data_IF_185354170361
#
_entry.id   IF_185354170361
#
_cell.length_a   1.000
_cell.length_b   1.000
_cell.length_c   1.000
_cell.angle_alpha   90.00
_cell.angle_beta   90.00
_cell.angle_gamma   90.00
#
_symmetry.space_group_name_H-M   'P 1'
#
loop_
_entity.id
_entity.type
_entity.pdbx_description
1 polymer ?
#
# COMPACT_ATOMS: atom_id res chain seq x y z
N UNK A 1 -5.17 14.24 9.39
CA UNK A 1 -4.57 13.97 8.54
C UNK A 1 -3.03 14.65 9.33
N UNK A 2 -2.39 13.68 9.88
CA UNK A 2 -1.04 13.84 10.58
C UNK A 2 0.12 14.84 10.11
N UNK A 3 0.79 15.32 11.14
CA UNK A 3 1.68 16.20 11.26
C UNK A 3 2.95 16.10 10.53
N UNK A 4 3.31 15.00 10.22
CA UNK A 4 4.48 14.00 9.99
C UNK A 4 4.09 13.56 8.65
N UNK A 5 3.96 12.25 8.14
CA UNK A 5 2.69 12.00 7.10
C UNK A 5 1.35 12.58 6.88
N UNK A 6 1.13 13.56 6.02
CA UNK A 6 -0.26 13.89 5.55
C UNK A 6 -1.22 12.67 5.33
N UNK A 7 -0.65 11.38 5.18
CA UNK A 7 -2.11 10.37 4.85
C UNK A 7 -1.79 9.41 6.73
N UNK A 8 -1.19 10.02 7.40
CA UNK A 8 -1.61 9.08 9.17
C UNK A 8 -2.64 9.97 9.73
N UNK A 9 -3.07 9.00 10.22
CA UNK A 9 -4.59 9.92 10.82
C UNK A 9 -3.50 10.95 12.03
N UNK A 10 -4.32 11.92 12.78
CA UNK A 10 -3.84 13.00 13.96
C UNK A 10 -4.03 12.35 15.00
N UNK A 11 -2.56 12.34 15.59
CA UNK A 11 -2.88 12.36 17.19
C UNK A 11 -2.23 10.86 17.90
N UNK A 12 -1.81 10.27 16.43
CA UNK A 12 -1.02 9.14 16.19
C UNK A 12 0.56 9.26 17.03
N UNK A 13 1.55 8.81 17.62
CA UNK A 13 2.96 8.73 17.84
C UNK A 13 3.65 7.80 17.40
N UNK A 14 4.98 8.43 17.10
CA UNK A 14 5.69 7.84 15.65
C UNK A 14 7.22 7.77 16.54
N UNK A 15 7.48 6.55 16.87
CA UNK A 15 8.65 5.57 17.27
C UNK A 15 9.91 6.30 16.38
N UNK A 16 10.75 6.91 16.54
CA UNK A 16 12.09 7.15 15.56
C UNK A 16 13.09 5.60 16.25
N UNK A 17 13.37 5.53 15.31
CA UNK A 17 14.98 4.56 15.96
C UNK A 17 16.36 5.48 16.44
N UNK A 18 16.92 5.17 17.11
CA UNK A 18 17.59 6.09 18.01
C UNK A 18 19.02 6.58 16.79
N UNK A 19 19.60 5.30 16.05
CA UNK A 19 20.31 5.70 14.99
C UNK A 19 20.24 5.46 13.33
N UNK A 20 18.84 4.96 12.84
CA UNK A 20 18.64 4.91 11.94
C UNK A 20 17.67 5.30 11.16
N UNK A 21 16.99 5.74 10.01
CA UNK A 21 16.23 6.43 9.31
C UNK A 21 14.66 6.10 9.38
N UNK A 22 14.65 5.24 10.48
CA UNK A 22 13.37 4.28 10.40
C UNK A 22 12.66 5.02 11.59
N UNK A 23 11.78 4.97 11.50
CA UNK A 23 10.06 5.17 12.11
C UNK A 23 8.93 3.83 12.52
N UNK A 24 8.96 3.11 13.35
CA UNK A 24 7.69 2.46 13.82
C UNK A 24 6.70 3.08 14.20
N UNK A 25 5.06 3.43 13.40
CA UNK A 25 3.91 4.23 13.50
C UNK A 25 3.00 2.81 13.00
N UNK A 26 1.92 3.74 13.04
CA UNK A 26 0.56 2.73 12.39
C UNK A 26 -0.87 4.14 11.70
N UNK A 27 -2.03 3.11 11.60
CA UNK A 27 -2.58 4.58 10.90
C UNK A 27 -2.55 5.73 9.85
N UNK A 28 -2.07 4.79 8.89
CA UNK A 28 -2.12 5.29 7.74
C UNK A 28 -3.25 4.86 6.64
N UNK A 29 -2.88 5.62 5.29
CA UNK A 29 -3.92 5.61 4.54
C UNK A 29 -3.01 5.61 3.35
N UNK A 30 -2.95 4.25 2.31
CA UNK A 30 -2.12 4.12 1.07
C UNK A 30 -2.85 3.98 -0.47
N UNK A 31 -2.56 4.93 -1.42
CA UNK A 31 -3.35 5.01 -2.29
C UNK A 31 -2.25 4.49 -3.38
N UNK A 32 -3.10 3.67 -4.17
CA UNK A 32 -1.98 3.24 -5.68
C UNK A 32 -3.27 3.55 -6.95
N UNK A 33 -2.96 4.21 -7.86
CA UNK A 33 -3.36 4.20 -9.30
C UNK A 33 -2.36 3.77 -10.33
N UNK A 34 -3.25 2.83 -10.66
CA UNK A 34 -2.83 2.00 -12.24
C UNK A 34 -3.51 2.09 -13.34
N UNK A 35 -2.72 2.32 -14.61
CA UNK A 35 -3.83 1.87 -15.81
C UNK A 35 -4.66 1.13 -15.67
N UNK A 36 -5.69 1.53 -15.93
CA UNK A 36 -7.24 0.12 -16.26
C UNK A 36 -7.06 -0.84 -17.91
N UNK A 37 -6.52 -2.09 -17.65
CA UNK A 37 -6.43 -2.75 -18.81
C UNK A 37 -7.35 -3.30 -19.14
N UNK A 38 -7.83 -3.64 -20.42
CA UNK A 38 -8.62 -4.77 -20.45
C UNK A 38 -9.00 -6.40 -19.65
N UNK A 39 -7.79 -6.66 -19.68
CA UNK A 39 -7.73 -8.01 -19.30
C UNK A 39 -7.77 -7.70 -17.49
N UNK A 40 -8.07 -7.39 -16.62
CA UNK A 40 -8.54 -6.79 -15.28
C UNK A 40 -10.05 -6.97 -15.55
N UNK A 41 -10.71 -7.18 -15.91
CA UNK A 41 -12.20 -7.53 -16.08
C UNK A 41 -11.98 -9.04 -15.97
N UNK A 42 -12.96 -9.47 -15.18
CA UNK A 42 -12.98 -11.07 -14.55
C UNK A 42 -12.42 -11.13 -13.64
N UNK A 43 -11.39 -10.52 -12.68
CA UNK A 43 -10.36 -10.48 -11.72
C UNK A 43 -10.78 -9.86 -10.87
N UNK A 44 -10.96 -10.74 -9.74
CA UNK A 44 -11.17 -10.28 -8.55
C UNK A 44 -10.45 -9.35 -8.03
N UNK A 45 -11.69 -8.48 -7.21
CA UNK A 45 -10.37 -7.32 -6.21
C UNK A 45 -9.25 -7.94 -5.39
N UNK A 46 -9.29 -8.84 -4.74
CA UNK A 46 -8.38 -9.87 -4.60
C UNK A 46 -7.14 -9.92 -5.41
N UNK A 47 -7.18 -10.81 -6.60
CA UNK A 47 -6.35 -10.84 -7.34
C UNK A 47 -5.75 -9.45 -7.53
N UNK A 48 -6.22 -8.34 -8.35
CA UNK A 48 -6.09 -7.15 -8.66
C UNK A 48 -5.15 -6.73 -7.68
N UNK A 49 -5.18 -6.83 -6.12
CA UNK A 49 -4.78 -6.29 -5.47
C UNK A 49 -3.37 -6.84 -5.03
N UNK A 50 -3.08 -8.53 -5.28
CA UNK A 50 -1.94 -9.19 -5.25
C UNK A 50 -1.28 -8.68 -6.52
N UNK A 51 -2.32 -8.87 -7.51
CA UNK A 51 -1.10 -8.05 -8.55
C UNK A 51 -0.48 -6.73 -8.26
N UNK A 52 -0.13 -6.12 -7.29
CA UNK A 52 0.61 -4.94 -7.62
C UNK A 52 1.77 -5.05 -7.03
N UNK A 53 2.05 -6.16 -6.16
CA UNK A 53 3.14 -6.78 -5.92
C UNK A 53 4.08 -7.65 -7.04
N UNK A 54 5.43 -6.77 -7.34
CA UNK A 54 5.60 -7.24 -8.70
C UNK A 54 7.33 -7.70 -8.32
N UNK A 55 7.74 -8.70 -9.17
CA UNK A 55 9.82 -8.66 -8.72
C UNK A 55 10.18 -6.85 -9.15
N UNK A 56 10.89 -7.01 -8.32
CA UNK A 56 12.21 -6.16 -9.07
C UNK A 56 12.62 -6.01 -10.06
N UNK A 57 12.57 -4.72 -11.02
CA UNK A 57 13.31 -4.65 -12.38
C UNK A 57 14.63 -3.73 -12.17
N UNK A 58 15.54 -3.90 -12.75
CA UNK A 58 16.98 -3.56 -12.59
C UNK A 58 16.00 -1.82 -12.98
N UNK A 59 15.24 -1.52 -13.59
CA UNK A 59 15.07 -0.01 -14.52
C UNK A 59 13.63 0.33 -13.21
N UNK A 60 13.39 -0.15 -12.22
CA UNK A 60 12.13 0.56 -10.91
C UNK A 60 13.85 1.16 -10.10
N UNK A 61 12.80 2.26 -9.57
CA UNK A 61 13.43 3.55 -8.67
C UNK A 61 13.36 2.54 -7.19
N UNK A 62 14.77 2.16 -6.93
CA UNK A 62 15.50 1.62 -6.06
C UNK A 62 15.07 0.14 -5.69
N UNK A 63 14.75 0.43 -6.77
CA UNK A 63 15.05 -1.69 -6.58
C UNK A 63 16.55 -2.34 -6.56
N UNK A 64 17.62 -1.49 -6.72
CA UNK A 64 18.98 -1.56 -6.10
C UNK A 64 18.99 -1.80 -4.90
N UNK A 65 18.10 -1.31 -3.97
CA UNK A 65 18.70 -0.72 -2.39
C UNK A 65 18.18 -2.46 -1.94
N UNK A 66 17.46 -3.22 -1.95
CA UNK A 66 17.56 -4.24 -1.31
C UNK A 66 17.23 -5.22 -2.84
N UNK A 67 18.28 -5.38 -3.60
CA UNK A 67 17.99 -6.89 -4.67
C UNK A 67 17.22 -7.85 -4.08
N UNK A 68 16.31 -8.04 -5.17
CA UNK A 68 15.79 -9.81 -5.10
C UNK A 68 14.26 -9.84 -4.95
N UNK A 69 13.55 -8.53 -4.19
CA UNK A 69 12.17 -8.07 -3.39
C UNK A 69 11.32 -8.03 -4.21
N UNK A 70 10.32 -8.51 -3.80
CA UNK A 70 8.94 -7.89 -4.57
C UNK A 70 8.47 -6.43 -4.48
N UNK A 71 8.01 -5.87 -4.91
CA UNK A 71 8.05 -4.57 -4.68
C UNK A 71 6.70 -4.29 -5.08
N UNK A 72 6.25 -2.84 -4.15
CA UNK A 72 5.03 -2.41 -4.50
C UNK A 72 4.74 -0.92 -4.45
N UNK A 73 4.07 0.36 -5.13
CA UNK A 73 4.23 1.73 -5.41
C UNK A 73 2.79 2.00 -4.81
N UNK A 74 3.06 2.73 -3.57
CA UNK A 74 1.83 3.70 -3.07
C UNK A 74 2.21 4.83 -3.24
N UNK A 75 0.72 5.73 -2.39
CA UNK A 75 0.98 6.79 -2.73
C UNK A 75 0.28 7.69 -1.57
N UNK A 76 0.48 8.41 -0.94
CA UNK A 76 -0.10 9.32 0.43
C UNK A 76 -1.73 9.69 -0.04
N UNK A 77 -1.93 9.64 -1.44
CA UNK A 77 -3.17 10.25 -1.32
C UNK A 77 -3.87 10.02 -2.84
N UNK A 78 -4.59 10.21 -3.12
CA UNK A 78 -5.22 9.77 -4.66
C UNK A 78 -5.16 10.70 -5.58
N UNK A 79 -4.47 12.16 -4.78
CA UNK A 79 -4.23 12.79 -6.14
C UNK A 79 -2.52 12.25 -6.67
N UNK A 80 -1.95 12.40 -5.62
CA UNK A 80 -0.70 12.20 -5.65
C UNK A 80 -0.72 10.98 -6.38
N UNK A 81 -0.97 9.83 -6.37
CA UNK A 81 -0.95 8.33 -6.99
C UNK A 81 -1.09 8.11 -8.48
N UNK A 82 -2.58 9.34 -8.67
CA UNK A 82 -2.98 9.74 -9.90
C UNK A 82 -1.41 10.50 -10.96
N UNK A 83 -1.26 11.44 -10.26
CA UNK A 83 0.01 12.41 -10.85
C UNK A 83 0.86 11.89 -11.31
N UNK A 84 1.60 10.56 -10.53
CA UNK A 84 2.57 9.59 -11.00
C UNK A 84 2.53 8.96 -12.24
N UNK A 85 1.08 8.20 -11.72
CA UNK A 85 0.83 7.53 -13.28
C UNK A 85 0.52 7.87 -14.30
N UNK A 86 -0.19 9.09 -14.21
CA UNK A 86 -0.06 10.11 -15.73
C UNK A 86 1.54 10.76 -16.12
N UNK A 87 2.35 10.23 -15.33
CA UNK A 87 3.59 10.95 -15.58
C UNK A 87 4.58 10.28 -16.15
N UNK A 88 3.76 8.55 -16.61
CA UNK A 88 3.66 7.32 -17.26
C UNK A 88 3.30 6.96 -18.56
N UNK A 89 2.46 8.38 -18.69
CA UNK A 89 1.54 8.07 -19.85
C UNK A 89 0.33 7.78 -19.64
N UNK A 90 -0.02 6.98 -18.67
CA UNK A 90 -1.39 6.50 -18.64
C UNK A 90 -2.83 7.12 -18.73
N UNK A 91 -3.47 6.66 -19.83
CA UNK A 91 -4.90 6.95 -20.16
C UNK A 91 -6.16 7.23 -18.85
N UNK A 92 -7.29 7.61 -19.35
CA UNK A 92 -7.86 8.23 -18.30
C UNK A 92 -8.62 7.10 -17.73
N UNK A 93 -8.74 5.58 -18.21
CA UNK A 93 -8.96 4.70 -17.63
C UNK A 93 -8.34 4.47 -16.27
N UNK A 94 -8.98 4.46 -15.28
CA UNK A 94 -7.74 4.46 -13.88
C UNK A 94 -8.35 3.44 -12.65
N UNK A 95 -7.89 2.12 -12.35
CA UNK A 95 -8.02 1.46 -11.70
C UNK A 95 -7.53 2.08 -10.10
N UNK A 96 -8.22 2.74 -8.87
CA UNK A 96 -7.70 3.22 -7.81
C UNK A 96 -7.87 2.10 -6.70
N UNK A 97 -6.88 1.58 -5.95
CA UNK A 97 -6.69 1.35 -4.94
C UNK A 97 -6.65 1.94 -3.60
N UNK A 98 -7.82 2.23 -2.70
CA UNK A 98 -7.64 2.79 -1.10
C UNK A 98 -7.14 1.68 -0.11
N UNK A 99 -6.21 1.43 0.10
CA UNK A 99 -5.56 0.58 1.85
C UNK A 99 -4.70 1.63 2.62
N UNK A 100 -5.09 0.25 3.79
CA UNK A 100 -4.66 0.96 4.81
C UNK A 100 -3.82 0.17 5.67
N UNK A 101 -3.23 0.32 6.86
CA UNK A 101 -2.43 -0.94 7.30
C UNK A 101 -3.03 -1.59 8.34
N UNK A 102 -3.74 -2.58 8.03
CA UNK A 102 -4.71 -3.61 8.86
C UNK A 102 -3.86 -4.00 9.91
N UNK A 103 -2.63 -4.34 9.90
CA UNK A 103 -1.90 -4.91 10.71
C UNK A 103 -2.01 -4.29 12.13
N UNK A 104 -2.18 -2.90 12.15
CA UNK A 104 -2.51 -1.75 12.96
C UNK A 104 -4.11 -1.47 13.54
N UNK A 105 -5.00 -2.36 12.57
CA UNK A 105 -6.14 -1.22 12.95
C UNK A 105 -7.02 -2.56 14.59
N UNK A 106 -7.92 -1.44 14.89
CA UNK A 106 -8.58 -1.90 16.08
C UNK A 106 -9.07 -3.66 16.09
N UNK A 107 -9.60 -3.64 14.98
CA UNK A 107 -10.23 -5.84 13.90
C UNK A 107 -9.40 -5.46 13.20
N UNK A 108 -8.17 -6.25 12.91
CA UNK A 108 -7.20 -6.44 11.96
C UNK A 108 -8.17 -7.79 11.03
N UNK A 109 -7.82 -8.04 9.88
CA UNK A 109 -7.96 -8.68 9.15
C UNK A 109 -6.58 -9.86 8.59
N UNK A 110 -5.76 -9.44 8.95
CA UNK A 110 -4.29 -10.09 9.35
C UNK A 110 -3.53 -10.11 9.67
N UNK A 111 -2.65 -11.48 10.27
CA UNK A 111 -1.34 -11.58 11.35
C UNK A 111 -0.33 -11.39 10.67
N UNK A 112 0.63 -11.32 11.31
CA UNK A 112 0.64 -11.07 12.64
C UNK A 112 0.71 -9.01 12.74
N UNK A 113 -0.58 -8.80 13.49
CA UNK A 113 -1.01 -7.53 13.76
C UNK A 113 0.26 -6.76 14.14
N UNK A 114 1.01 -6.31 13.38
CA UNK A 114 2.37 -5.14 13.93
C UNK A 114 1.95 -4.06 13.20
N UNK A 115 2.57 -2.85 14.10
CA UNK A 115 2.74 -2.10 13.18
C UNK A 115 3.99 -1.62 12.19
N UNK A 116 4.06 -0.03 11.52
CA UNK A 116 4.52 -0.18 10.38
C UNK A 116 5.88 0.30 10.82
N UNK A 117 7.31 -0.76 10.04
CA UNK A 117 8.48 0.13 10.16
C UNK A 117 8.57 0.75 8.94
N UNK A 118 8.96 1.66 8.89
CA UNK A 118 8.87 2.65 7.37
C UNK A 118 10.61 3.49 7.55
N UNK A 119 11.15 3.25 6.46
CA UNK A 119 12.43 3.82 6.36
C UNK A 119 11.87 5.47 5.99
N UNK A 120 12.33 6.46 6.51
CA UNK A 120 11.77 7.81 5.99
C UNK A 120 13.11 8.38 5.02
N UNK A 121 13.26 8.04 3.86
CA UNK A 121 14.07 9.05 3.18
C UNK A 121 13.91 10.42 2.92
N UNK A 122 12.92 11.01 3.45
CA UNK A 122 11.96 12.30 3.82
C UNK A 122 13.04 13.36 4.71
N UNK A 123 12.81 12.99 5.96
CA UNK A 123 12.77 13.70 6.86
C UNK A 123 14.59 13.72 7.54
N UNK A 124 14.99 12.55 8.02
CA UNK A 124 15.70 11.98 8.76
C UNK A 124 17.47 11.49 7.33
N UNK A 125 17.80 12.39 6.77
CA UNK A 125 18.66 12.54 6.36
C UNK A 125 19.32 11.39 4.81
N UNK A 126 18.06 10.43 4.60
CA UNK A 126 18.84 9.49 3.92
C UNK A 126 18.79 10.00 2.35
N UNK A 127 17.95 11.13 2.33
CA UNK A 127 17.63 11.53 0.85
C UNK A 127 19.10 12.10 0.18
N UNK A 128 20.52 11.96 0.54
CA UNK A 128 21.18 11.90 -0.29
C UNK A 128 22.20 10.40 -1.21
N UNK A 129 21.67 9.42 -0.08
CA UNK A 129 21.74 8.38 -0.46
C UNK A 129 21.21 7.33 -1.54
N UNK A 130 19.57 8.26 -1.62
CA UNK A 130 18.13 7.67 -2.43
C UNK A 130 18.41 8.37 -3.76
N UNK A 131 19.17 9.86 -3.62
CA UNK A 131 19.26 10.17 -5.25
C UNK A 131 20.91 10.08 -5.49
N UNK A 132 22.38 9.19 -4.93
CA UNK A 132 22.80 8.40 -5.41
C UNK A 132 22.12 7.28 -6.22
N UNK A 133 21.88 6.75 -5.85
CA UNK A 133 20.91 5.74 -6.13
C UNK A 133 20.09 5.45 -7.83
N UNK A 134 19.19 6.68 -7.04
CA UNK A 134 18.51 6.93 -8.69
C UNK A 134 18.96 7.71 -9.86
N UNK A 135 20.47 8.25 -9.14
CA UNK A 135 21.51 8.91 -10.16
C UNK A 135 22.32 7.65 -10.91
N UNK A 136 22.32 6.18 -10.40
CA UNK A 136 23.10 5.58 -10.63
C UNK A 136 24.78 5.30 -10.51
N UNK A 137 24.98 6.41 -9.21
CA UNK A 137 26.13 6.60 -8.39
C UNK A 137 26.39 5.22 -7.48
N UNK A 138 27.86 5.14 -7.59
CA UNK A 138 28.47 4.49 -6.60
C UNK A 138 28.38 4.70 -5.02
N UNK A 139 27.92 4.32 -4.52
CA UNK A 139 27.96 4.26 -2.78
C UNK A 139 29.17 3.99 -2.34
N UNK A 140 29.33 4.77 -1.37
CA UNK A 140 30.53 4.52 -0.64
C UNK A 140 30.71 3.44 0.39
N UNK A 141 31.92 2.76 1.01
CA UNK A 141 31.83 1.82 1.60
C UNK A 141 31.22 1.72 2.80
N UNK A 142 30.82 2.94 3.81
CA UNK A 142 30.34 3.63 4.57
C UNK A 142 28.38 3.66 4.89
N UNK A 143 28.39 3.73 3.31
CA UNK A 143 27.06 4.26 2.62
C UNK A 143 26.15 3.00 2.79
N UNK A 144 26.97 1.99 1.90
CA UNK A 144 26.91 0.34 1.95
C UNK A 144 26.42 -0.63 3.07
N UNK A 145 27.72 -0.12 4.25
CA UNK A 145 27.48 -0.76 5.64
C UNK A 145 26.10 -0.09 6.21
N UNK A 146 25.90 1.66 5.54
CA UNK A 146 24.64 1.56 6.56
C UNK A 146 23.23 1.77 5.82
N UNK A 147 23.32 1.44 5.03
CA UNK A 147 21.91 0.79 4.11
C UNK A 147 21.91 -0.85 3.92
N UNK A 148 23.08 -1.80 4.57
CA UNK A 148 22.71 -3.12 4.84
C UNK A 148 22.55 -3.03 6.65
N UNK A 149 22.62 -2.36 7.34
CA UNK A 149 22.15 -2.01 8.51
C UNK A 149 20.53 -1.68 8.58
N UNK A 150 20.24 -0.66 7.87
CA UNK A 150 18.91 -0.45 7.44
C UNK A 150 18.23 -2.05 7.33
N UNK A 151 18.74 -2.65 6.11
CA UNK A 151 17.76 -3.88 5.76
C UNK A 151 18.11 -5.03 6.77
N UNK A 152 18.88 -4.86 7.67
CA UNK A 152 18.81 -5.74 8.80
C UNK A 152 17.37 -5.57 9.66
N UNK A 153 17.35 -4.63 9.95
CA UNK A 153 15.59 -4.15 10.61
C UNK A 153 14.23 -4.29 9.87
N UNK A 154 14.53 -5.01 8.66
CA UNK A 154 13.61 -5.62 8.16
C UNK A 154 12.49 -4.57 7.47
N UNK A 155 12.75 -3.28 7.26
CA UNK A 155 11.52 -2.31 7.27
C UNK A 155 10.36 -3.10 6.35
N UNK A 156 9.19 -2.53 6.11
CA UNK A 156 8.10 -2.63 5.72
C UNK A 156 8.10 -2.09 4.49
N UNK A 157 8.52 -0.31 4.47
CA UNK A 157 8.21 0.09 3.31
C UNK A 157 9.72 1.17 3.68
N UNK A 158 9.81 2.08 2.42
CA UNK A 158 10.62 3.08 2.14
C UNK A 158 9.59 4.54 1.58
N UNK A 159 9.50 5.59 2.58
CA UNK A 159 8.75 6.81 1.77
C UNK A 159 9.90 7.50 1.50
N UNK A 160 9.69 8.39 0.45
CA UNK A 160 9.94 8.88 -0.04
C UNK A 160 9.03 10.39 -0.57
N UNK A 161 9.77 11.52 -1.46
CA UNK A 161 9.28 12.51 -2.09
C UNK A 161 8.45 11.88 -3.14
N UNK A 162 7.95 12.33 -3.58
CA UNK A 162 6.78 12.58 -5.05
C UNK A 162 7.77 13.56 -5.90
N UNK A 163 7.79 13.06 -7.39
CA UNK A 163 8.47 14.07 -7.97
C UNK A 163 7.56 14.91 -9.01
N UNK A 164 5.93 13.88 -9.23
CA UNK A 164 5.01 14.82 -9.84
C UNK A 164 4.70 15.73 -8.74
N UNK A 165 4.39 15.57 -7.66
CA UNK A 165 3.61 16.57 -6.88
C UNK A 165 4.54 17.35 -5.78
N UNK A 166 4.32 18.20 -5.71
CA UNK A 166 5.09 19.01 -4.68
C UNK A 166 4.55 18.71 -3.05
N UNK A 167 5.15 18.22 -2.20
CA UNK A 167 4.94 18.05 -0.88
C UNK A 167 4.37 16.75 -0.71
N UNK A 168 3.70 15.88 -2.03
CA UNK A 168 3.61 14.48 -2.13
C UNK A 168 4.08 13.39 -1.67
N UNK A 169 3.90 12.69 -0.69
CA UNK A 169 4.77 11.59 0.01
C UNK A 169 4.26 9.82 -1.37
N UNK A 170 5.77 9.55 -1.66
CA UNK A 170 5.33 8.13 -2.21
C UNK A 170 5.96 6.99 -1.32
N UNK A 171 5.42 5.86 -1.69
CA UNK A 171 6.07 4.47 -0.66
C UNK A 171 6.56 3.87 -1.33
N UNK A 172 7.65 3.12 -0.94
CA UNK A 172 8.17 2.02 -2.02
C UNK A 172 7.86 0.56 -0.90
N UNK A 173 6.48 -0.20 -0.94
CA UNK A 173 6.56 -1.75 0.00
C UNK A 173 7.17 -2.66 -0.45
N UNK A 174 7.85 -3.34 0.43
CA UNK A 174 8.72 -4.46 0.14
C UNK A 174 7.43 -5.38 0.32
N UNK A 175 7.60 -6.85 0.33
CA UNK A 175 6.62 -7.99 0.22
C UNK A 175 5.78 -8.30 1.79
N UNK A 176 6.42 -8.47 2.88
CA UNK A 176 6.53 -8.12 3.91
C UNK A 176 5.48 -7.33 4.50
N UNK A 177 5.67 -5.99 4.13
CA UNK A 177 5.27 -4.94 4.52
C UNK A 177 3.60 -4.82 3.75
N UNK A 178 3.92 -5.34 2.49
CA UNK A 178 2.86 -5.18 1.14
C UNK A 178 2.04 -6.18 2.32
N UNK A 179 1.85 -7.16 2.58
CA UNK A 179 1.50 -8.25 3.55
C UNK A 179 0.47 -7.53 4.30
N UNK A 180 1.15 -6.62 5.02
CA UNK A 180 0.53 -5.37 6.29
C UNK A 180 -0.23 -4.36 5.71
N UNK A 181 -0.89 -4.64 4.58
CA UNK A 181 -1.94 -3.73 3.88
C UNK A 181 -3.37 -4.31 3.73
N UNK A 182 -4.46 -4.04 3.50
CA UNK A 182 -5.86 -4.25 3.64
C UNK A 182 -6.52 -2.84 2.67
N UNK A 183 -7.41 -3.62 2.13
CA UNK A 183 -7.87 -2.60 1.15
C UNK A 183 -9.52 -1.98 2.36
N UNK A 184 -9.60 -0.87 1.05
CA UNK A 184 -10.85 0.20 1.78
C UNK A 184 -11.63 -0.15 1.04
N UNK A 185 -11.03 0.51 -0.18
CA UNK A 185 -12.12 0.46 -1.47
C UNK A 185 -11.33 0.32 -2.61
N UNK A 186 -11.46 -0.28 -3.79
CA UNK A 186 -11.49 0.08 -5.34
C UNK A 186 -12.55 0.49 -5.62
N UNK A 187 -11.18 1.53 -6.81
CA UNK A 187 -12.35 2.16 -7.71
C UNK A 187 -11.82 2.62 -9.40
N UNK A 188 -12.85 1.94 -10.24
CA UNK A 188 -13.00 1.79 -11.64
C UNK A 188 -13.36 3.28 -12.37
N UNK A 189 -12.62 3.89 -12.98
CA UNK A 189 -13.01 5.05 -13.97
C UNK A 189 -12.65 4.92 -15.12
N UNK A 190 -13.85 4.82 -16.14
CA UNK A 190 -13.27 4.76 -17.52
C UNK A 190 -13.57 6.25 -18.24
N UNK A 191 -12.51 6.86 -17.73
CA UNK A 191 -12.26 8.35 -18.07
C UNK A 191 -12.48 8.85 -19.52
N UNK A 192 -12.05 7.57 -20.31
CA UNK A 192 -12.15 7.60 -21.88
C UNK A 192 -13.21 7.12 -22.87
N UNK A 193 -14.31 6.90 -21.48
CA UNK A 193 -15.25 6.47 -22.69
C UNK A 193 -16.38 7.59 -22.69
N UNK A 194 -17.34 7.29 -23.61
CA UNK A 194 -18.97 8.15 -23.91
C UNK A 194 -19.57 8.20 -22.70
N UNK A 195 -19.77 9.16 -21.95
CA UNK A 195 -20.62 9.07 -20.37
C UNK A 195 -19.56 8.81 -19.12
N UNK A 196 -18.09 8.86 -19.39
CA UNK A 196 -17.69 8.22 -17.82
C UNK A 196 -18.07 7.56 -16.74
N UNK A 197 -17.55 6.44 -16.69
CA UNK A 197 -18.60 5.48 -16.49
C UNK A 197 -17.71 5.30 -15.25
N UNK A 198 -18.23 5.23 -13.56
CA UNK A 198 -17.42 5.21 -12.66
C UNK A 198 -18.07 3.93 -11.35
N UNK A 199 -17.14 3.34 -10.75
CA UNK A 199 -17.79 1.97 -10.05
C UNK A 199 -16.97 2.19 -8.91
N UNK A 200 -17.23 1.19 -8.44
CA UNK A 200 -16.44 1.16 -7.12
C UNK A 200 -16.82 -0.25 -5.89
N UNK A 201 -16.12 -0.88 -5.54
CA UNK A 201 -15.91 -1.69 -4.65
C UNK A 201 -15.38 -1.58 -3.17
N UNK A 202 -16.28 -1.44 -2.26
CA UNK A 202 -15.96 -1.62 -0.58
C UNK A 202 -15.31 -2.68 -0.22
N UNK A 203 -14.30 -2.54 0.61
CA UNK A 203 -13.41 -3.96 1.22
C UNK A 203 -13.56 -3.32 2.54
N UNK A 204 -13.08 -2.01 3.12
CA UNK A 204 -13.79 -1.59 4.73
C UNK A 204 -14.74 -0.87 4.62
N UNK A 205 -15.25 -0.27 5.87
CA UNK A 205 -16.48 0.64 6.12
C UNK A 205 -16.26 1.26 7.15
N UNK A 206 -16.56 2.41 7.34
CA UNK A 206 -16.66 3.54 8.45
C UNK A 206 -15.02 4.07 8.80
N UNK A 207 -14.95 4.43 10.09
CA UNK A 207 -13.80 5.34 9.67
C UNK A 207 -12.92 4.09 10.52
N UNK A 208 -12.95 3.48 11.08
CA UNK A 208 -12.14 2.51 12.08
C UNK A 208 -11.69 0.72 10.99
N UNK A 209 -12.46 1.33 10.01
CA UNK A 209 -11.88 0.29 8.94
C UNK A 209 -12.27 -1.06 9.43
N UNK A 210 -13.98 -1.44 9.86
CA UNK A 210 -14.94 -2.29 9.66
C UNK A 210 -14.72 -3.13 8.73
N UNK A 211 -14.65 -4.29 8.72
CA UNK A 211 -13.86 -5.49 6.79
C UNK A 211 -14.78 -5.40 6.50
N UNK A 212 -15.25 -5.81 4.92
CA UNK A 212 -15.93 -6.31 4.12
C UNK A 212 -15.31 -7.32 2.98
N UNK A 213 -15.36 -8.24 4.21
CA UNK A 213 -14.42 -9.54 3.42
C UNK A 213 -14.77 -10.16 2.21
N UNK A 214 -16.44 -10.34 1.85
CA UNK A 214 -16.34 -10.60 0.68
C UNK A 214 -16.23 -9.10 -0.23
N UNK A 215 -16.14 -8.42 0.29
CA UNK A 215 -15.87 -6.85 -0.95
C UNK A 215 -15.03 -7.53 -1.94
N UNK A 216 -13.42 -8.48 -1.67
CA UNK A 216 -12.24 -8.39 -2.22
C UNK A 216 -13.11 -9.68 -3.24
N UNK A 217 -13.95 -10.63 -3.28
CA UNK A 217 -14.32 -11.17 -4.21
C UNK A 217 -15.33 -10.41 -5.71
N UNK A 218 -15.48 -9.29 -5.51
CA UNK A 218 -16.04 -8.68 -6.48
C UNK A 218 -15.15 -8.04 -7.56
N UNK A 219 -15.64 -8.62 -9.11
CA UNK A 219 -14.47 -8.41 -9.78
C UNK A 219 -15.65 -7.02 -10.80
N UNK A 220 -14.94 -6.07 -11.56
CA UNK A 220 -15.28 -5.52 -12.72
C UNK A 220 -15.65 -6.25 -13.54
N UNK A 221 -16.48 -5.97 -14.49
CA UNK A 221 -17.25 -6.24 -15.54
C UNK A 221 -17.58 -4.82 -16.95
N UNK A 222 -17.46 -5.11 -18.28
CA UNK A 222 -17.34 -3.99 -19.45
C UNK A 222 -18.34 -2.97 -18.43
N UNK A 223 -18.12 -1.86 -19.33
CA UNK A 223 -18.92 -0.38 -18.52
C UNK A 223 -19.11 -0.53 -17.18
N UNK A 224 -18.28 -0.53 -16.41
CA UNK A 224 -17.94 -0.30 -15.02
C UNK A 224 -18.76 -0.98 -14.23
N UNK A 225 -19.49 -2.13 -14.56
CA UNK A 225 -20.49 -3.15 -13.56
C UNK A 225 -19.49 -3.87 -12.57
N UNK A 226 -20.13 -4.05 -11.43
CA UNK A 226 -19.57 -5.46 -10.32
C UNK A 226 -20.30 -6.75 -10.83
N UNK A 227 -19.32 -7.65 -10.48
CA UNK A 227 -20.38 -8.93 -9.97
C UNK A 227 -19.05 -9.50 -9.42
N UNK A 228 -19.84 -10.76 -8.96
CA UNK A 228 -18.96 -11.40 -7.85
C UNK A 228 -18.74 -12.77 -8.17
N UNK A 229 -17.46 -13.27 -8.10
CA UNK A 229 -17.64 -14.57 -7.53
C UNK A 229 -17.01 -15.76 -6.41
N UNK A 230 -18.40 -16.83 -6.51
CA UNK A 230 -18.61 -17.30 -5.15
C UNK A 230 -17.79 -18.32 -4.77
N UNK A 231 -17.07 -18.39 -5.27
CA UNK A 231 -15.97 -19.24 -4.78
C UNK A 231 -14.63 -18.44 -3.99
N UNK A 232 -14.98 -16.95 -3.96
CA UNK A 232 -14.25 -16.39 -3.28
C UNK A 232 -14.45 -16.68 -1.45
N UNK A 233 -15.19 -16.93 -1.27
CA UNK A 233 -15.76 -17.43 0.02
C UNK A 233 -15.02 -18.68 0.63
N UNK A 234 -14.87 -19.75 -0.62
CA UNK A 234 -13.78 -20.89 -0.03
C UNK A 234 -12.22 -20.90 -0.41
N UNK A 235 -11.97 -19.61 -0.43
CA UNK A 235 -10.08 -19.39 -1.16
C UNK A 235 -9.67 -19.28 0.22
N UNK A 236 -8.29 -19.58 0.81
CA UNK A 236 -7.80 -19.77 1.29
C UNK A 236 -7.37 -17.99 2.38
N UNK A 237 -7.78 -17.00 1.32
CA UNK A 237 -7.57 -15.55 1.61
C UNK A 237 -8.72 -15.43 2.50
N UNK A 238 -9.80 -15.95 2.10
CA UNK A 238 -11.08 -15.34 2.59
C UNK A 238 -10.95 -16.07 4.50
N UNK A 239 -11.37 -17.33 3.99
CA UNK A 239 -10.70 -18.55 5.50
C UNK A 239 -9.83 -17.75 6.15
N UNK A 240 -8.58 -17.08 6.20
CA UNK A 240 -7.50 -17.20 6.70
C UNK A 240 -7.90 -15.29 7.48
N UNK A 241 -8.46 -14.52 6.46
CA UNK A 241 -8.99 -12.91 6.79
C UNK A 241 -10.16 -13.05 7.71
N UNK A 242 -11.31 -14.11 7.61
CA UNK A 242 -12.06 -14.22 8.37
C UNK A 242 -11.62 -14.83 10.06
N UNK A 243 -10.74 -15.79 10.20
CA UNK A 243 -10.30 -16.39 11.12
C UNK A 243 -9.89 -15.04 12.19
N UNK A 244 -9.06 -14.08 11.43
CA UNK A 244 -8.25 -13.19 12.29
C UNK A 244 -9.67 -12.48 12.53
N UNK A 245 -10.58 -11.84 11.93
CA UNK A 245 -11.35 -11.20 12.30
C UNK A 245 -12.10 -11.55 13.65
N UNK A 246 -12.85 -13.07 13.47
CA UNK A 246 -13.54 -13.77 14.63
C UNK A 246 -12.10 -13.47 15.64
N UNK A 247 -11.29 -14.11 15.78
CA UNK A 247 -10.11 -14.16 16.54
C UNK A 247 -10.26 -12.24 17.55
N UNK A 248 -10.02 -11.72 16.89
CA UNK A 248 -10.02 -10.19 16.86
C UNK A 248 -11.25 -9.97 17.89
N UNK A 249 -12.82 -10.47 17.09
CA UNK A 249 -13.69 -9.79 18.43
C UNK A 249 -13.71 -10.85 19.21
N UNK A 250 -13.26 -11.71 19.31
CA UNK A 250 -13.34 -12.99 21.24
C UNK A 250 -12.13 -11.97 21.80
N UNK A 251 -10.67 -11.83 21.41
CA UNK A 251 -9.70 -11.12 22.70
C UNK A 251 -10.98 -9.49 23.15
N UNK A 252 -11.25 -8.59 21.97
CA UNK A 252 -11.98 -7.73 22.71
C UNK A 252 -13.44 -7.82 23.53
N UNK A 253 -14.11 -8.58 23.32
CA UNK A 253 -14.90 -9.27 24.25
C UNK A 253 -14.80 -9.89 25.68
N UNK A 254 -13.42 -10.49 25.40
CA UNK A 254 -12.96 -11.23 26.78
C UNK A 254 -12.12 -9.84 27.88
N UNK A 255 -11.99 -9.16 26.89
CA UNK A 255 -11.15 -7.49 27.68
C UNK A 255 -12.01 -6.25 28.43
N UNK A 256 -13.64 -6.72 27.42
CA UNK A 256 -14.49 -6.03 28.48
C UNK A 256 -15.16 -6.82 29.24
N UNK A 257 -14.89 -7.97 29.30
CA UNK A 257 -15.60 -8.90 30.46
C UNK A 257 -14.23 -8.27 32.19
#
# INVERSE_FOLDING_TARGET
MGEFFTNQYWGIDIWKHQELPIIECDSFNFFRCVEFQNDFYGRTVSELHKGNLRVSRADNRYSNLFPGQRLSYWADSPKTARAEVKKWGASNNLLTFWAYDDGSSFVPTIYPAEKLHIIDGIHFGFRKILKKIENHEDLTREEKVFVDRIGHEKPDCLAYSSETRKDGTCFLFFEPGFKKLSLRKVTLRLGSCKGKNTTRVTCAVTSDFRPVLEGYGYYFSPIAKTKYDDKYTTSDEYILRKQVDEYSHEQITEMMR
#
